data_IF_725494312350
#
_entry.id   IF_725494312350
#
_cell.length_a   1.000
_cell.length_b   1.000
_cell.length_c   1.000
_cell.angle_alpha   90.00
_cell.angle_beta   90.00
_cell.angle_gamma   90.00
#
_symmetry.space_group_name_H-M   'P 1'
#
loop_
_entity.id
_entity.type
_entity.pdbx_description
1 polymer ?
#
# COMPACT_ATOMS: atom_id res chain seq x y z
N UNK A 1 8.09 -12.97 11.09
CA UNK A 1 9.08 -12.18 11.28
C UNK A 1 8.66 -11.42 9.90
N UNK A 2 8.06 -9.91 11.01
CA UNK A 2 8.05 -8.76 10.25
C UNK A 2 8.59 -8.48 8.77
N UNK A 3 7.69 -8.66 7.44
CA UNK A 3 7.87 -8.92 6.33
C UNK A 3 8.42 -7.42 6.00
N UNK A 4 8.07 -6.54 6.92
CA UNK A 4 8.56 -5.08 6.64
C UNK A 4 8.82 -4.97 7.78
N UNK A 5 10.35 -4.90 8.68
CA UNK A 5 10.54 -3.78 9.65
C UNK A 5 10.42 -1.81 9.55
N UNK A 6 9.01 -1.74 8.79
CA UNK A 6 9.12 -0.86 8.48
C UNK A 6 7.79 -0.29 9.97
N UNK A 7 8.12 0.68 10.33
CA UNK A 7 7.30 1.23 11.54
C UNK A 7 6.02 1.89 10.39
N UNK A 8 5.00 1.72 11.38
CA UNK A 8 3.29 2.33 10.66
C UNK A 8 3.68 3.40 9.70
N UNK A 9 4.34 4.40 10.02
CA UNK A 9 4.89 5.63 9.26
C UNK A 9 5.33 5.11 7.35
N UNK A 10 6.06 4.08 7.65
CA UNK A 10 7.18 3.71 6.22
C UNK A 10 5.54 3.12 5.08
N UNK A 11 4.73 2.51 5.75
CA UNK A 11 3.73 2.02 5.29
C UNK A 11 2.81 3.61 4.32
N UNK A 12 2.65 4.33 5.66
CA UNK A 12 1.82 5.41 5.18
C UNK A 12 2.54 6.01 3.93
N UNK A 13 3.82 6.27 4.23
CA UNK A 13 4.51 6.66 2.94
C UNK A 13 4.79 6.31 1.90
N UNK A 14 4.62 4.51 1.91
CA UNK A 14 4.75 3.88 0.62
C UNK A 14 3.16 3.79 -0.34
N UNK A 15 2.02 3.88 0.84
CA UNK A 15 0.56 4.35 0.28
C UNK A 15 0.93 5.40 -0.58
N UNK A 16 0.95 6.53 -0.15
CA UNK A 16 1.01 7.89 -0.32
C UNK A 16 1.96 8.09 -1.94
N UNK A 17 3.11 7.63 -1.98
CA UNK A 17 3.87 7.76 -3.09
C UNK A 17 2.81 6.94 -4.46
N UNK A 18 2.59 6.06 -4.15
CA UNK A 18 1.50 5.07 -5.07
C UNK A 18 0.26 5.86 -5.41
N UNK A 19 -0.23 6.33 -4.80
CA UNK A 19 -1.41 7.19 -5.18
C UNK A 19 -1.07 8.58 -5.97
N UNK A 20 0.02 9.16 -5.60
CA UNK A 20 0.64 10.40 -6.57
C UNK A 20 0.98 9.64 -7.99
N UNK A 21 1.64 8.32 -7.55
CA UNK A 21 2.52 7.82 -9.07
C UNK A 21 1.60 6.95 -9.93
N UNK A 22 0.58 6.49 -9.58
CA UNK A 22 -0.74 5.53 -10.45
C UNK A 22 -1.60 6.71 -10.64
N UNK A 23 -1.81 8.00 -9.39
CA UNK A 23 -2.72 9.22 -9.62
C UNK A 23 -4.19 8.21 -9.15
N UNK A 24 -4.27 7.48 -8.23
CA UNK A 24 -4.96 6.34 -7.92
C UNK A 24 -5.82 6.93 -6.27
N UNK A 25 -6.36 7.03 -5.30
CA UNK A 25 -6.99 6.96 -4.45
C UNK A 25 -6.81 5.51 -3.25
N UNK A 26 -6.71 5.88 -2.37
CA UNK A 26 -6.51 4.10 -1.51
C UNK A 26 -7.51 4.80 -0.45
N UNK A 27 -8.44 4.05 0.10
CA UNK A 27 -9.60 4.38 0.76
C UNK A 27 -8.44 4.20 1.93
N UNK A 28 -8.47 4.37 3.06
CA UNK A 28 -7.95 4.59 4.87
C UNK A 28 -7.87 2.72 5.08
N UNK A 29 -9.80 3.07 4.92
CA UNK A 29 -10.25 1.24 5.24
C UNK A 29 -9.41 -0.03 4.31
N UNK A 30 -8.59 0.21 3.43
CA UNK A 30 -8.03 -0.66 2.47
C UNK A 30 -6.85 -0.56 2.40
N UNK A 31 -6.42 0.41 3.09
CA UNK A 31 -4.49 0.93 3.75
C UNK A 31 -4.65 -0.10 5.00
N UNK A 32 -5.51 0.16 5.80
CA UNK A 32 -5.34 -0.59 7.35
C UNK A 32 -5.38 -1.99 7.11
N UNK A 33 -5.80 -2.50 5.98
CA UNK A 33 -5.82 -4.05 5.70
C UNK A 33 -4.84 -4.53 5.20
N UNK A 34 -4.37 -3.86 4.56
CA UNK A 34 -2.73 -3.91 3.57
C UNK A 34 -1.70 -4.29 4.76
N UNK A 35 -1.08 -5.44 4.98
CA UNK A 35 0.01 -5.92 6.48
C UNK A 35 1.05 -6.02 5.99
N UNK A 36 1.20 -6.40 4.35
CA UNK A 36 2.49 -7.15 3.66
C UNK A 36 2.72 -5.98 2.29
N UNK A 37 4.00 -6.17 2.03
CA UNK A 37 4.21 -5.58 0.57
C UNK A 37 3.32 -6.19 -0.65
N UNK A 38 3.20 -7.74 -0.35
CA UNK A 38 2.54 -8.41 -0.92
C UNK A 38 0.93 -7.81 -1.17
N UNK A 39 0.00 -7.50 -0.49
CA UNK A 39 -1.06 -6.87 -0.22
C UNK A 39 -0.91 -5.62 -1.02
N UNK A 40 0.32 -5.15 -0.94
CA UNK A 40 0.61 -3.56 -1.54
C UNK A 40 0.38 -3.85 -3.30
N UNK A 41 1.25 -4.70 -3.70
CA UNK A 41 1.75 -5.02 -5.22
C UNK A 41 0.30 -5.67 -5.33
N UNK A 42 -0.33 -7.00 -5.00
CA UNK A 42 -1.87 -7.19 -5.28
C UNK A 42 -2.77 -6.10 -5.50
N UNK A 43 -3.03 -5.09 -4.42
CA UNK A 43 -3.89 -4.67 -4.81
C UNK A 43 -4.04 -3.44 -5.44
N UNK A 44 -2.12 -2.95 -6.08
CA UNK A 44 -2.21 -2.23 -7.25
C UNK A 44 -2.44 -2.90 -8.87
N UNK A 45 -2.27 -4.48 -8.49
CA UNK A 45 -2.18 -4.93 -9.96
C UNK A 45 -3.97 -5.50 -10.34
N UNK A 46 -4.76 -5.25 -9.64
CA UNK A 46 -6.02 -5.11 -9.04
C UNK A 46 -6.83 -3.34 -9.99
N UNK A 47 -6.11 -3.23 -10.08
CA UNK A 47 -6.68 -1.64 -9.78
C UNK A 47 -5.84 -0.99 -11.19
N UNK A 48 -4.50 -1.87 -12.09
CA UNK A 48 -3.92 -1.43 -13.46
C UNK A 48 -4.60 -2.51 -14.52
N UNK A 49 -5.21 -3.44 -14.20
CA UNK A 49 -5.50 -5.15 -15.24
C UNK A 49 -7.04 -4.54 -15.52
#
# INVERSE_FOLDING_TARGET
IDDLGADSLDIVDLIMNLEETFNIEIPDSDAEKVATVGDVVDYIKNLVD
#
